data_IF_563727025577
#
_entry.id   IF_563727025577
#
_cell.length_a   1.000
_cell.length_b   1.000
_cell.length_c   1.000
_cell.angle_alpha   90.00
_cell.angle_beta   90.00
_cell.angle_gamma   90.00
#
_symmetry.space_group_name_H-M   'P 1'
#
loop_
_entity.id
_entity.type
_entity.pdbx_description
1 polymer ?
#
# COMPACT_ATOMS: atom_id res chain seq x y z
N UNK A 1 -16.87 12.83 1.12
CA UNK A 1 -16.78 12.00 2.28
C UNK A 1 -16.78 12.21 3.28
N UNK A 2 -16.35 13.55 3.61
CA UNK A 2 -16.55 14.37 5.26
C UNK A 2 -17.87 14.45 5.73
N UNK A 3 -18.60 15.08 4.92
CA UNK A 3 -20.24 15.40 5.20
C UNK A 3 -21.10 14.32 5.34
N UNK A 4 -20.51 13.19 4.71
CA UNK A 4 -21.28 12.15 5.44
C UNK A 4 -20.37 11.52 7.11
N UNK A 5 -19.38 11.19 7.01
CA UNK A 5 -18.88 10.63 8.11
C UNK A 5 -19.68 12.02 8.98
N UNK A 6 -19.43 12.77 8.88
CA UNK A 6 -19.99 14.76 10.34
C UNK A 6 -21.64 14.04 10.26
N UNK A 7 -22.45 13.83 9.74
CA UNK A 7 -23.44 13.45 9.61
C UNK A 7 -24.09 12.18 9.87
N UNK A 8 -23.69 11.15 9.73
CA UNK A 8 -23.90 9.90 9.76
C UNK A 8 -23.21 9.14 10.01
N UNK A 9 -21.60 9.36 10.45
CA UNK A 9 -21.15 8.77 11.14
C UNK A 9 -21.04 7.42 11.99
N UNK A 10 -22.03 7.38 12.97
CA UNK A 10 -22.44 6.46 14.07
C UNK A 10 -23.15 5.39 12.78
N UNK A 11 -23.78 6.16 12.06
CA UNK A 11 -24.68 4.70 11.26
C UNK A 11 -24.26 4.21 9.94
N UNK A 12 -22.46 4.47 9.81
CA UNK A 12 -21.80 4.20 8.85
C UNK A 12 -20.96 3.36 9.54
N UNK A 13 -20.67 1.89 9.44
CA UNK A 13 -19.84 0.85 9.96
C UNK A 13 -18.59 0.90 8.81
N UNK A 14 -17.25 1.12 8.77
CA UNK A 14 -16.35 0.96 8.37
C UNK A 14 -15.88 -0.43 7.86
N UNK A 15 -15.65 -0.86 7.41
CA UNK A 15 -15.43 -2.41 7.12
C UNK A 15 -14.31 -2.46 5.95
N UNK A 16 -13.23 -3.63 6.27
CA UNK A 16 -12.40 -4.06 5.79
C UNK A 16 -12.42 -3.62 3.83
N UNK A 17 -13.88 -3.93 3.30
CA UNK A 17 -13.61 -3.76 1.81
C UNK A 17 -13.51 -2.04 1.58
N UNK A 18 -14.15 -1.02 2.66
CA UNK A 18 -14.28 -0.11 2.44
C UNK A 18 -12.53 0.80 2.38
N UNK A 19 -12.12 -0.08 3.52
CA UNK A 19 -10.92 0.75 3.75
C UNK A 19 -9.86 0.07 2.55
N UNK A 20 -9.84 -1.40 1.85
CA UNK A 20 -9.07 -1.76 0.55
C UNK A 20 -9.59 -0.64 -0.13
N UNK A 21 -10.84 -0.64 -0.81
CA UNK A 21 -10.84 0.35 -1.38
C UNK A 21 -10.47 1.70 -1.53
N UNK A 22 -10.47 2.46 0.06
CA UNK A 22 -9.86 3.63 0.39
C UNK A 22 -8.26 3.59 -0.32
N UNK A 23 -7.76 2.47 0.26
CA UNK A 23 -6.38 2.38 -0.13
C UNK A 23 -5.89 1.91 -1.43
N UNK A 24 -6.65 1.48 -1.97
CA UNK A 24 -6.66 0.95 -3.52
C UNK A 24 -6.92 2.31 -4.67
N UNK A 25 -7.06 3.47 -4.18
CA UNK A 25 -8.03 4.20 -4.64
C UNK A 25 -6.74 4.90 -5.70
N UNK A 26 -6.75 5.11 -7.14
CA UNK A 26 -5.82 5.54 -7.60
C UNK A 26 -5.59 7.44 -7.73
N UNK A 27 -6.84 7.62 -7.43
CA UNK A 27 -6.58 9.46 -7.88
C UNK A 27 -6.61 9.64 -5.98
N UNK A 28 -7.64 9.41 -5.29
CA UNK A 28 -7.50 10.53 -3.69
C UNK A 28 -7.56 9.55 -2.55
N UNK A 29 -6.45 8.36 -2.99
CA UNK A 29 -6.86 7.25 -1.53
C UNK A 29 -5.69 7.47 -0.67
N UNK A 30 -5.05 8.23 -1.03
CA UNK A 30 -4.31 9.11 0.60
C UNK A 30 -5.24 9.74 1.30
N UNK A 31 -5.91 11.15 0.54
CA UNK A 31 -6.49 11.83 1.21
C UNK A 31 -7.83 11.00 1.99
N UNK A 32 -8.41 9.74 1.54
CA UNK A 32 -9.63 9.16 2.19
C UNK A 32 -9.28 8.58 3.13
N UNK A 33 -8.19 7.66 2.96
CA UNK A 33 -7.93 6.77 4.29
C UNK A 33 -7.51 7.77 5.49
N UNK A 34 -6.68 9.05 5.10
CA UNK A 34 -6.58 9.61 6.06
C UNK A 34 -7.83 10.13 7.02
N UNK A 35 -8.43 10.36 6.17
CA UNK A 35 -9.69 10.96 6.83
C UNK A 35 -10.40 9.96 7.44
N UNK A 36 -10.55 8.79 6.86
CA UNK A 36 -11.13 7.72 7.73
C UNK A 36 -10.60 7.29 8.89
N UNK A 37 -9.32 7.27 9.23
CA UNK A 37 -8.04 7.11 10.01
C UNK A 37 -8.38 8.17 11.47
N UNK A 38 -8.23 9.52 10.54
CA UNK A 38 -8.45 10.59 11.38
C UNK A 38 -9.72 10.54 12.25
N UNK A 39 -11.26 10.46 11.70
CA UNK A 39 -12.89 10.69 12.02
C UNK A 39 -13.00 8.64 12.94
N UNK A 40 -12.55 7.73 12.38
CA UNK A 40 -13.03 6.57 12.43
C UNK A 40 -11.79 5.59 12.69
N UNK A 41 -10.26 6.13 13.42
CA UNK A 41 -9.43 5.21 13.10
C UNK A 41 -9.50 3.79 14.61
N UNK A 42 -10.68 4.29 15.48
CA UNK A 42 -10.92 3.15 16.32
C UNK A 42 -11.25 2.57 15.44
N UNK A 43 -12.47 2.41 14.42
CA UNK A 43 -13.34 1.73 13.62
C UNK A 43 -12.61 0.35 12.67
N UNK A 44 -11.45 0.85 12.39
CA UNK A 44 -10.81 0.61 11.48
C UNK A 44 -9.31 -0.59 11.76
N UNK A 45 -9.75 -1.45 11.19
CA UNK A 45 -8.90 -3.42 11.57
C UNK A 45 -8.04 -2.95 10.20
N UNK A 46 -6.23 -2.99 10.27
CA UNK A 46 -5.64 -2.80 9.34
C UNK A 46 -5.21 -4.47 9.33
N UNK A 47 -5.88 -5.05 8.25
CA UNK A 47 -5.63 -6.56 7.75
C UNK A 47 -4.13 -6.74 7.10
N UNK A 48 -3.77 -7.76 6.95
CA UNK A 48 -2.62 -8.42 5.92
C UNK A 48 -3.16 -7.89 4.31
N UNK A 49 -4.33 -7.93 4.04
CA UNK A 49 -5.08 -7.78 2.82
C UNK A 49 -5.55 -6.17 2.44
N UNK A 50 -5.34 -5.06 3.49
CA UNK A 50 -5.66 -3.75 3.11
C UNK A 50 -3.45 -3.06 3.04
N UNK A 51 -2.73 -4.30 3.97
CA UNK A 51 -1.68 -3.54 3.37
C UNK A 51 -0.60 -4.36 2.33
N UNK A 52 -1.34 -5.30 2.12
CA UNK A 52 -0.99 -5.87 0.47
C UNK A 52 -1.83 -4.75 -0.37
N UNK A 53 -3.23 -4.26 -0.37
CA UNK A 53 -3.69 -3.41 -1.54
C UNK A 53 -3.01 -1.99 -1.33
N UNK A 54 -2.76 -1.16 -0.28
CA UNK A 54 -1.69 -0.28 0.05
C UNK A 54 -0.08 -0.66 -0.86
N UNK A 55 0.65 -1.45 -0.50
CA UNK A 55 1.49 -1.86 -0.70
C UNK A 55 1.65 -2.12 -2.62
N UNK A 56 0.23 -2.58 -2.91
CA UNK A 56 0.56 -2.67 -4.54
C UNK A 56 -0.13 -1.70 -5.24
N UNK A 57 -0.49 0.05 -4.60
CA UNK A 57 -1.36 0.59 -5.14
C UNK A 57 -0.02 1.61 -5.81
N UNK A 58 -0.08 1.55 -7.22
CA UNK A 58 0.76 2.43 -8.12
C UNK A 58 0.98 3.38 -8.30
N UNK A 59 0.10 4.51 -8.07
CA UNK A 59 -0.05 6.00 -8.05
C UNK A 59 -0.10 6.52 -6.35
N UNK A 60 -0.21 5.87 -5.62
CA UNK A 60 -0.43 6.61 -4.14
C UNK A 60 -0.07 5.34 -2.97
N UNK A 61 0.70 4.30 -3.23
CA UNK A 61 1.33 3.26 -2.81
C UNK A 61 2.30 3.52 -1.81
N UNK A 62 2.86 4.60 -2.04
CA UNK A 62 4.09 4.49 -0.75
C UNK A 62 3.52 5.78 -0.31
N UNK A 63 2.72 6.89 -0.03
CA UNK A 63 2.05 7.64 0.71
C UNK A 63 1.08 6.87 1.79
N UNK A 64 0.11 6.38 1.53
CA UNK A 64 -0.43 5.50 1.89
C UNK A 64 0.23 4.77 2.76
N UNK A 65 1.18 3.94 2.36
CA UNK A 65 1.84 3.04 3.44
C UNK A 65 2.53 3.60 4.69
N UNK A 66 3.15 5.06 4.12
CA UNK A 66 3.81 5.95 5.19
C UNK A 66 2.57 6.23 6.76
N UNK A 67 1.40 6.55 5.58
CA UNK A 67 0.56 6.97 6.87
C UNK A 67 -0.29 6.19 7.78
N UNK A 68 -0.11 4.80 7.02
CA UNK A 68 -0.41 3.58 7.88
C UNK A 68 0.89 3.39 8.55
N UNK A 69 1.56 3.42 8.86
CA UNK A 69 2.62 2.75 9.57
C UNK A 69 3.08 3.94 10.42
N UNK A 70 2.93 5.12 10.60
CA UNK A 70 2.67 6.53 11.23
C UNK A 70 1.79 6.17 12.20
N UNK A 71 0.50 5.97 11.68
CA UNK A 71 -0.44 5.81 12.79
C UNK A 71 -0.82 4.53 13.06
N UNK A 72 -0.57 3.38 12.67
CA UNK A 72 -1.16 2.03 13.13
C UNK A 72 0.41 0.54 12.71
N UNK A 73 1.49 1.80 13.07
CA UNK A 73 2.61 1.12 12.58
C UNK A 73 2.51 -0.60 13.59
N UNK A 74 2.25 -0.17 14.85
CA UNK A 74 2.09 -1.27 16.08
C UNK A 74 1.50 -1.89 15.80
N UNK A 75 0.57 -1.97 14.84
CA UNK A 75 -0.73 -3.16 14.36
C UNK A 75 -0.15 -3.68 12.63
N UNK A 76 0.45 -3.51 12.24
CA UNK A 76 1.50 -3.69 10.51
C UNK A 76 1.89 -4.52 10.75
N UNK A 77 2.01 -5.74 10.44
CA UNK A 77 3.03 -7.02 10.60
C UNK A 77 3.07 -6.95 8.95
N UNK A 78 4.58 -6.34 8.80
CA UNK A 78 5.11 -6.46 7.63
C UNK A 78 5.59 -8.25 6.81
N UNK A 79 4.56 -8.95 5.74
CA UNK A 79 4.97 -10.40 5.66
C UNK A 79 5.22 -10.39 4.52
N UNK A 80 6.06 -11.48 4.00
CA UNK A 80 6.81 -11.72 2.36
C UNK A 80 5.63 -11.23 1.66
N UNK A 81 4.41 -11.61 2.45
CA UNK A 81 2.99 -11.29 1.02
C UNK A 81 2.79 -10.05 0.88
N UNK A 82 3.59 -9.22 1.46
CA UNK A 82 3.45 -7.84 1.47
C UNK A 82 4.39 -7.13 0.50
N UNK A 83 5.41 -7.40 0.73
CA UNK A 83 6.96 -7.50 -0.44
C UNK A 83 6.71 -7.80 -1.45
N UNK A 84 6.10 -8.92 -1.44
CA UNK A 84 5.90 -9.66 -3.22
C UNK A 84 4.55 -8.66 -3.79
N UNK A 85 3.43 -7.95 -3.11
CA UNK A 85 2.48 -7.47 -3.44
C UNK A 85 3.23 -6.02 -4.35
N UNK A 86 4.05 -5.38 -3.59
CA UNK A 86 4.90 -4.04 -3.95
C UNK A 86 5.69 -4.51 -5.08
N UNK A 87 6.35 -5.58 -5.17
CA UNK A 87 7.55 -6.20 -5.68
C UNK A 87 6.80 -6.50 -7.15
N UNK A 88 5.85 -6.83 -7.29
CA UNK A 88 4.72 -7.12 -8.39
C UNK A 88 3.98 -6.54 -9.33
N UNK A 89 4.24 -5.32 -8.61
CA UNK A 89 3.25 -3.95 -8.93
C UNK A 89 3.96 -2.94 -9.30
N UNK A 90 5.53 -3.57 -9.80
CA UNK A 90 6.34 -2.29 -9.55
C UNK A 90 6.81 -1.01 -8.66
N UNK A 91 6.48 -1.49 -7.58
CA UNK A 91 6.44 -0.82 -6.23
C UNK A 91 8.07 -0.50 -5.48
N UNK A 92 9.11 0.19 -6.36
CA UNK A 92 10.26 0.29 -5.67
C UNK A 92 10.74 1.14 -4.70
N UNK A 93 9.83 2.54 -4.72
CA UNK A 93 9.79 3.26 -3.69
C UNK A 93 9.30 2.91 -1.77
N UNK A 94 8.47 1.71 -2.30
CA UNK A 94 7.18 1.20 -0.98
C UNK A 94 8.53 -0.16 -0.59
N UNK A 95 9.17 -0.72 -1.58
CA UNK A 95 10.45 -1.75 -1.36
C UNK A 95 11.22 -0.72 -0.45
N UNK A 96 12.07 0.39 -0.86
CA UNK A 96 12.63 0.51 -0.36
C UNK A 96 12.94 1.23 0.90
N UNK A 97 10.97 1.96 1.05
CA UNK A 97 10.88 2.37 2.50
C UNK A 97 10.99 0.74 3.51
N UNK A 98 10.32 -0.43 3.22
CA UNK A 98 10.03 -1.47 3.95
C UNK A 98 11.55 -2.20 4.59
N UNK A 99 12.73 -1.71 3.30
CA UNK A 99 14.41 -1.94 3.91
C UNK A 99 14.59 -1.85 4.78
N UNK A 100 14.30 -0.05 5.01
CA UNK A 100 14.47 0.69 6.33
C UNK A 100 13.81 0.77 7.41
N UNK A 101 12.57 -0.45 7.05
CA UNK A 101 11.71 -1.01 8.71
C UNK A 101 12.52 -2.29 9.20
N UNK A 102 13.74 -2.23 8.85
CA UNK A 102 13.79 -3.80 9.48
C UNK A 102 13.58 -5.20 8.82
N UNK A 103 12.77 -4.99 7.52
CA UNK A 103 12.32 -6.02 6.46
C UNK A 103 13.41 -6.69 5.90
N UNK A 104 13.86 -7.79 6.22
CA UNK A 104 15.11 -8.03 5.32
C UNK A 104 14.38 -8.45 3.62
N UNK A 105 14.78 -7.77 3.05
CA UNK A 105 14.01 -7.64 1.57
C UNK A 105 15.25 -8.90 0.53
N UNK A 106 14.64 -10.45 0.19
CA UNK A 106 15.46 -10.53 -0.93
C UNK A 106 15.90 -9.93 -2.04
N UNK A 107 17.17 -10.64 -2.78
CA UNK A 107 17.12 -10.10 -3.77
C UNK A 107 16.27 -10.05 -4.68
N UNK A 108 15.48 -11.57 -5.21
CA UNK A 108 14.78 -11.70 -5.71
C UNK A 108 13.47 -10.61 -6.14
N UNK A 109 13.20 -10.06 -5.14
CA UNK A 109 11.72 -9.42 -4.96
C UNK A 109 12.36 -8.16 -5.80
N UNK A 110 13.63 -7.77 -5.43
CA UNK A 110 13.96 -6.30 -6.30
C UNK A 110 14.43 -6.90 -8.16
N UNK A 111 14.85 -7.97 -8.32
CA UNK A 111 14.73 -8.39 -9.68
C UNK A 111 13.59 -8.20 -10.13
N UNK A 112 12.67 -8.90 -8.96
CA UNK A 112 10.67 -9.01 -10.09
C UNK A 112 10.43 -6.91 -9.76
N UNK A 113 10.73 -6.34 -9.32
CA UNK A 113 10.77 -5.03 -9.17
C UNK A 113 11.20 -4.35 -10.50
N UNK A 114 12.15 -4.54 -10.87
CA UNK A 114 13.17 -3.87 -11.89
C UNK A 114 12.79 -4.66 -13.21
N UNK A 115 12.06 -5.78 -13.45
CA UNK A 115 11.80 -6.29 -14.38
C UNK A 115 10.31 -5.96 -14.94
N UNK A 116 9.62 -5.80 -13.54
CA UNK A 116 8.60 -5.26 -13.76
C UNK A 116 8.29 -3.74 -14.79
N UNK A 117 9.23 -2.98 -14.20
CA UNK A 117 9.79 -1.63 -14.91
C UNK A 117 9.97 -1.64 -16.26
N UNK A 118 11.17 -2.61 -16.12
CA UNK A 118 11.45 -2.78 -17.64
C UNK A 118 10.48 -2.74 -18.64
N UNK A 119 9.86 -3.61 -18.02
CA UNK A 119 8.48 -4.28 -19.20
C UNK A 119 7.81 -3.51 -19.56
N UNK A 120 7.26 -3.05 -18.23
CA UNK A 120 6.11 -1.47 -18.41
C UNK A 120 6.70 -0.18 -19.56
N UNK A 121 8.27 0.09 -19.38
CA UNK A 121 8.72 1.33 -19.70
C UNK A 121 9.09 0.22 -21.35
N UNK A 122 8.89 -0.49 -21.38
CA UNK A 122 9.49 -1.31 -22.96
C UNK A 122 10.79 -1.24 -23.19
N UNK A 123 11.69 -1.29 -22.40
CA UNK A 123 13.47 -1.34 -22.06
C UNK A 123 13.45 -2.80 -22.43
N UNK A 124 13.63 -3.06 -24.07
CA UNK A 124 14.17 -4.65 -24.02
C UNK A 124 15.85 -4.62 -23.65
N UNK A 125 16.34 -3.51 -23.79
CA UNK A 125 17.74 -3.99 -23.37
C UNK A 125 17.77 -4.20 -21.75
N UNK A 126 17.48 -3.49 -20.96
CA UNK A 126 17.19 -4.19 -19.43
C UNK A 126 16.46 -5.38 -18.96
N UNK A 127 15.66 -5.25 -19.75
CA UNK A 127 15.19 -7.58 -19.60
C UNK A 127 15.86 -8.39 -20.26
N UNK A 128 16.66 -8.19 -21.26
CA UNK A 128 17.62 -8.95 -21.82
C UNK A 128 19.24 -8.85 -21.01
N UNK A 129 19.30 -8.15 -19.75
CA UNK A 129 20.44 -8.11 -19.12
C UNK A 129 19.77 -8.72 -17.66
N UNK A 130 18.80 -9.10 -17.88
CA UNK A 130 18.15 -9.73 -16.23
C UNK A 130 17.52 -11.23 -16.62
N UNK A 131 17.93 -12.20 -17.92
CA UNK A 131 17.64 -12.84 -18.13
C UNK A 131 18.50 -14.05 -18.11
#
# INVERSE_FOLDING_TARGET
MELLLDRRGDQITITEEVVKAAVGNWQNGEQVIRLLLDRRGDQITITEEVVKAAAGNERNGKEVMELLLDRRGDQITITKEVVKAAATCGQDQVLDMLSQQTVRIEEEWCCIVQFYNAAKAGDVWAIEEMI
#
